data_IF_290557943025
#
_entry.id   IF_290557943025
#
_cell.length_a   1.000
_cell.length_b   1.000
_cell.length_c   1.000
_cell.angle_alpha   90.00
_cell.angle_beta   90.00
_cell.angle_gamma   90.00
#
_symmetry.space_group_name_H-M   'P 1'
#
loop_
_entity.id
_entity.type
_entity.pdbx_description
1 polymer ?
#
# COMPACT_ATOMS: atom_id res chain seq x y z
N UNK A 1 13.37 -4.40 -14.96
CA UNK A 1 13.84 -3.56 -15.90
C UNK A 1 13.31 -2.60 -16.44
N UNK A 2 13.53 -1.74 -16.76
CA UNK A 2 12.93 -0.08 -16.73
C UNK A 2 12.14 0.08 -18.22
N UNK A 3 12.33 -1.28 -19.08
CA UNK A 3 11.49 -1.08 -20.33
C UNK A 3 10.30 -2.09 -20.05
N UNK A 4 9.03 -1.50 -20.19
CA UNK A 4 8.01 -1.97 -20.17
C UNK A 4 7.31 -3.14 -21.19
N UNK A 5 8.23 -3.20 -22.24
CA UNK A 5 8.23 -4.50 -23.43
C UNK A 5 8.85 -5.88 -22.59
N UNK A 6 9.98 -5.46 -21.69
CA UNK A 6 10.77 -6.33 -21.44
C UNK A 6 9.94 -7.29 -20.01
N UNK A 7 9.38 -6.16 -19.37
CA UNK A 7 8.45 -6.16 -17.97
C UNK A 7 7.23 -7.30 -18.76
N UNK A 8 6.84 -6.78 -19.97
CA UNK A 8 5.33 -7.70 -20.22
C UNK A 8 5.86 -8.63 -20.35
N UNK A 9 6.99 -9.31 -21.61
CA UNK A 9 7.00 -9.99 -21.78
C UNK A 9 7.83 -11.38 -20.80
N UNK A 10 8.02 -10.88 -19.66
CA UNK A 10 8.29 -11.15 -18.23
C UNK A 10 7.16 -12.16 -17.74
N UNK A 11 6.07 -11.10 -17.49
CA UNK A 11 4.57 -11.46 -17.30
C UNK A 11 4.15 -12.20 -17.83
N UNK A 12 4.10 -12.50 -19.11
CA UNK A 12 3.54 -13.58 -20.32
C UNK A 12 4.59 -14.91 -19.96
N UNK A 13 5.81 -14.53 -19.71
CA UNK A 13 5.83 -16.03 -19.26
C UNK A 13 6.35 -16.61 -17.92
N UNK A 14 5.87 -15.73 -17.10
CA UNK A 14 5.12 -16.37 -15.75
C UNK A 14 3.87 -16.72 -16.03
N UNK A 15 2.82 -16.05 -16.51
CA UNK A 15 1.37 -16.32 -16.76
C UNK A 15 1.45 -16.59 -18.06
N UNK A 16 1.60 -17.92 -18.63
CA UNK A 16 0.20 -18.29 -20.04
C UNK A 16 -0.90 -18.69 -19.78
N UNK A 17 -1.41 -17.55 -19.42
CA UNK A 17 -2.85 -17.56 -19.79
C UNK A 17 -3.45 -16.99 -20.84
N UNK A 18 -4.24 -17.37 -21.81
CA UNK A 18 -5.46 -16.37 -22.73
C UNK A 18 -5.89 -15.47 -21.72
N UNK A 19 -6.52 -15.58 -20.51
CA UNK A 19 -7.25 -14.30 -19.68
C UNK A 19 -6.37 -13.30 -19.59
N UNK A 20 -5.19 -13.47 -19.32
CA UNK A 20 -4.31 -11.96 -19.27
C UNK A 20 -4.63 -10.89 -20.15
N UNK A 21 -4.83 -9.78 -20.09
CA UNK A 21 -5.61 -8.33 -20.87
C UNK A 21 -4.14 -7.95 -20.54
N UNK A 22 -3.41 -7.43 -21.45
CA UNK A 22 -2.43 -6.11 -21.56
C UNK A 22 -2.83 -4.92 -22.26
N UNK A 23 -3.55 -4.13 -21.84
CA UNK A 23 -3.83 -2.79 -22.12
C UNK A 23 -2.62 -1.44 -22.19
N UNK A 24 -1.98 -1.06 -23.54
CA UNK A 24 -1.43 -0.17 -23.22
C UNK A 24 -1.80 1.42 -24.08
N UNK A 25 -1.35 2.37 -23.15
CA UNK A 25 -1.65 3.34 -23.68
C UNK A 25 -0.51 4.58 -23.32
N UNK A 26 -0.44 5.66 -23.52
CA UNK A 26 0.46 6.71 -23.42
C UNK A 26 0.17 8.29 -22.91
N UNK A 27 0.92 8.20 -21.74
CA UNK A 27 0.42 9.44 -20.53
C UNK A 27 1.42 9.82 -21.07
N UNK A 28 1.09 11.55 -20.58
CA UNK A 28 1.85 12.85 -20.98
C UNK A 28 2.10 13.30 -22.19
N UNK A 29 1.80 15.14 -22.15
CA UNK A 29 2.05 15.59 -23.32
C UNK A 29 2.88 15.51 -24.27
N UNK A 30 4.12 15.68 -23.59
CA UNK A 30 5.30 15.71 -23.89
C UNK A 30 6.11 14.43 -23.92
N UNK A 31 6.01 13.85 -22.70
CA UNK A 31 7.02 12.69 -22.52
C UNK A 31 6.41 11.66 -23.27
N UNK A 32 5.25 11.49 -23.59
CA UNK A 32 4.48 10.30 -24.31
C UNK A 32 4.86 8.63 -23.60
N UNK A 33 4.73 8.79 -22.75
CA UNK A 33 5.35 8.08 -21.32
C UNK A 33 4.31 6.56 -21.55
N UNK A 34 4.96 5.32 -22.01
CA UNK A 34 4.01 4.06 -22.27
C UNK A 34 4.03 3.69 -20.95
N UNK A 35 2.74 3.16 -20.97
CA UNK A 35 1.99 2.87 -19.64
C UNK A 35 1.16 1.78 -20.11
N UNK A 36 1.07 0.43 -19.34
CA UNK A 36 1.07 -0.89 -19.80
C UNK A 36 0.01 -1.17 -18.34
N UNK A 37 -1.69 -1.33 -18.43
CA UNK A 37 -2.67 -1.90 -17.79
C UNK A 37 -2.81 -3.62 -17.75
N UNK A 38 -2.46 -4.28 -16.96
CA UNK A 38 -2.63 -5.68 -16.92
C UNK A 38 -3.65 -6.06 -16.31
N UNK A 39 -4.14 -7.11 -16.29
CA UNK A 39 -5.45 -7.77 -15.55
C UNK A 39 -5.75 -9.21 -16.21
N UNK A 40 -6.66 -9.64 -15.25
CA UNK A 40 -6.79 -11.17 -15.63
C UNK A 40 -8.13 -10.96 -15.74
N UNK A 41 -8.96 -11.10 -16.97
CA UNK A 41 -9.98 -11.07 -17.79
C UNK A 41 -10.99 -12.23 -16.53
N UNK A 42 -12.40 -12.29 -16.27
CA UNK A 42 -13.18 -13.34 -15.38
C UNK A 42 -12.71 -12.75 -14.34
N UNK A 43 -11.53 -12.88 -13.69
CA UNK A 43 -11.05 -13.19 -12.30
C UNK A 43 -10.63 -11.19 -11.65
N UNK A 44 -10.42 -10.23 -12.60
CA UNK A 44 -9.97 -9.21 -11.99
C UNK A 44 -11.11 -8.10 -12.35
N UNK A 45 -12.34 -7.25 -10.66
CA UNK A 45 -13.19 -6.53 -11.35
C UNK A 45 -12.60 -5.60 -12.21
N UNK A 46 -14.18 -5.44 -13.38
CA UNK A 46 -13.99 -5.12 -14.55
C UNK A 46 -14.35 -3.50 -13.63
N UNK A 47 -15.02 -3.20 -13.38
CA UNK A 47 -15.11 -1.79 -12.32
C UNK A 47 -13.46 -0.64 -12.08
N UNK A 48 -12.57 -1.76 -11.50
CA UNK A 48 -11.45 -1.58 -11.13
C UNK A 48 -10.48 -1.26 -12.13
N UNK A 49 -10.70 -1.93 -13.51
CA UNK A 49 -10.25 -1.88 -14.74
C UNK A 49 -10.73 -0.86 -15.50
N UNK A 50 -12.24 -0.35 -15.47
CA UNK A 50 -12.40 1.11 -15.77
C UNK A 50 -12.12 2.15 -15.59
N UNK A 51 -12.16 1.87 -14.05
CA UNK A 51 -11.28 2.84 -13.19
C UNK A 51 -10.25 3.76 -13.48
N UNK A 52 -9.44 2.24 -13.49
CA UNK A 52 -7.70 2.79 -13.65
C UNK A 52 -7.85 3.24 -15.20
N UNK A 53 -8.65 2.77 -16.13
CA UNK A 53 -8.55 3.33 -17.87
C UNK A 53 -8.55 4.80 -17.56
N UNK A 54 -9.88 5.04 -17.01
CA UNK A 54 -10.64 6.67 -17.03
C UNK A 54 -9.47 7.93 -16.34
N UNK A 55 -8.95 6.74 -15.23
CA UNK A 55 -7.76 7.61 -14.58
C UNK A 55 -6.55 8.30 -15.06
N UNK A 56 -6.02 6.91 -15.80
CA UNK A 56 -4.74 7.27 -16.81
C UNK A 56 -4.98 8.16 -18.01
N UNK A 57 -6.47 7.72 -18.54
CA UNK A 57 -6.93 8.40 -19.95
C UNK A 57 -7.69 10.74 -19.12
N UNK A 58 -7.13 10.60 -17.69
CA UNK A 58 -7.15 11.91 -17.43
C UNK A 58 -5.91 12.52 -16.86
N UNK A 59 -5.63 12.19 -16.66
CA UNK A 59 -3.90 12.70 -16.36
C UNK A 59 -3.38 13.83 -18.09
N UNK A 60 -3.52 14.74 -17.10
CA UNK A 60 -2.73 15.69 -17.97
C UNK A 60 -1.77 16.85 -17.50
N UNK A 61 -0.82 15.83 -18.09
CA UNK A 61 0.86 16.64 -17.13
C UNK A 61 1.70 16.51 -18.61
N UNK A 62 2.69 16.93 -18.22
CA UNK A 62 4.22 17.07 -19.28
C UNK A 62 4.86 16.32 -19.31
N UNK A 63 4.89 14.97 -18.10
CA UNK A 63 5.87 13.85 -17.97
C UNK A 63 5.55 13.15 -16.97
N UNK A 64 5.59 11.76 -16.98
CA UNK A 64 5.13 10.82 -16.07
C UNK A 64 6.10 10.20 -15.30
N UNK A 65 7.48 10.66 -14.89
CA UNK A 65 8.84 9.84 -14.77
C UNK A 65 9.17 10.04 -13.37
N UNK A 66 8.59 10.05 -12.39
CA UNK A 66 8.43 9.83 -10.97
C UNK A 66 7.93 8.62 -10.14
N UNK A 67 7.81 7.96 -9.50
CA UNK A 67 6.78 6.58 -8.96
C UNK A 67 5.86 7.48 -7.69
N UNK A 68 6.24 8.65 -7.59
CA UNK A 68 5.33 9.38 -6.35
C UNK A 68 4.11 10.26 -7.61
N UNK A 69 4.47 10.74 -8.67
CA UNK A 69 3.46 10.40 -9.65
C UNK A 69 2.61 9.89 -10.50
N UNK A 70 2.66 8.47 -10.30
CA UNK A 70 2.59 7.35 -10.65
C UNK A 70 1.29 7.11 -9.27
N UNK A 71 1.62 7.16 -8.21
CA UNK A 71 0.60 7.07 -6.90
C UNK A 71 -0.30 8.21 -7.10
N UNK A 72 0.38 9.42 -6.88
CA UNK A 72 -0.84 10.63 -6.62
C UNK A 72 -1.73 10.61 -8.10
N UNK A 73 -1.20 10.89 -9.22
CA UNK A 73 -2.21 11.09 -10.44
C UNK A 73 -3.26 9.71 -10.35
N UNK A 74 -2.82 8.34 -10.19
CA UNK A 74 -3.35 7.02 -10.23
C UNK A 74 -4.02 7.03 -9.11
N UNK A 75 -3.91 7.32 -7.92
CA UNK A 75 -4.71 7.14 -6.67
C UNK A 75 -5.73 8.80 -6.51
N UNK A 76 -5.52 9.42 -7.39
CA UNK A 76 -6.26 10.90 -7.03
C UNK A 76 -5.64 11.17 -5.88
N UNK A 77 -5.78 12.79 -5.63
CA UNK A 77 -5.14 13.34 -4.46
C UNK A 77 -6.17 13.17 -3.46
N UNK A 78 -6.03 12.33 -2.76
CA UNK A 78 -7.07 11.42 -1.71
C UNK A 78 -5.79 11.82 -0.60
N UNK A 79 -6.08 12.48 0.65
CA UNK A 79 -5.60 12.40 1.73
C UNK A 79 -5.67 11.38 2.58
N UNK A 80 -4.45 10.29 2.52
CA UNK A 80 -4.79 9.26 3.28
C UNK A 80 -3.72 9.04 3.78
N UNK A 81 -3.26 8.36 4.72
CA UNK A 81 -1.94 7.74 5.64
C UNK A 81 -1.47 6.78 5.38
N UNK A 82 -2.43 5.76 4.47
CA UNK A 82 -2.36 4.29 3.86
C UNK A 82 -1.77 4.34 2.15
N UNK A 83 -1.03 3.99 1.89
CA UNK A 83 -0.83 3.47 0.54
C UNK A 83 -2.04 2.85 -0.39
N UNK A 84 -2.13 3.69 -1.02
CA UNK A 84 -3.51 2.82 -1.92
C UNK A 84 -2.89 1.92 -3.48
N UNK A 85 -1.68 2.31 -3.52
CA UNK A 85 -1.03 1.06 -4.46
C UNK A 85 0.01 0.51 -3.58
N UNK A 86 0.11 -1.11 -4.40
CA UNK A 86 1.28 -1.71 -4.00
C UNK A 86 2.67 -1.53 -4.80
N UNK A 87 3.42 -1.66 -5.03
CA UNK A 87 4.90 -1.49 -5.58
C UNK A 87 5.52 -3.08 -5.27
N UNK A 88 5.93 -3.20 -6.48
CA UNK A 88 7.33 -4.39 -6.44
C UNK A 88 7.96 -4.35 -7.79
N UNK A 89 8.75 -4.33 -7.49
CA UNK A 89 9.81 -4.83 -8.55
C UNK A 89 10.07 -6.45 -8.88
N UNK A 90 9.29 -7.33 -8.55
CA UNK A 90 9.64 -8.80 -8.81
C UNK A 90 8.50 -9.22 -9.71
N UNK A 91 9.27 -9.29 -10.74
CA UNK A 91 7.66 -10.60 -11.68
C UNK A 91 6.74 -11.14 -11.01
N UNK A 92 7.51 -12.08 -9.95
CA UNK A 92 6.55 -13.21 -9.41
C UNK A 92 5.59 -12.55 -8.28
N UNK A 93 5.85 -11.86 -7.91
CA UNK A 93 5.00 -10.89 -7.07
C UNK A 93 3.84 -10.05 -7.77
N UNK A 94 4.19 -9.62 -8.64
CA UNK A 94 3.22 -9.00 -9.74
C UNK A 94 2.24 -9.67 -10.06
N UNK A 95 2.62 -11.19 -10.60
CA UNK A 95 1.70 -12.23 -11.40
C UNK A 95 0.98 -12.52 -10.23
N UNK A 96 1.16 -13.14 -8.83
CA UNK A 96 0.12 -13.38 -7.57
C UNK A 96 -0.54 -11.91 -7.47
N UNK A 97 -0.25 -11.04 -7.31
CA UNK A 97 -0.94 -10.02 -7.31
C UNK A 97 -2.45 -10.00 -8.33
N UNK A 98 -2.22 -9.75 -9.67
CA UNK A 98 -3.07 -10.36 -10.66
C UNK A 98 -4.09 -11.34 -10.58
N UNK A 99 -3.48 -12.61 -10.57
CA UNK A 99 -4.04 -13.76 -9.43
C UNK A 99 -4.94 -13.75 -8.51
N UNK A 100 -4.52 -12.29 -7.78
CA UNK A 100 -5.48 -12.13 -6.39
C UNK A 100 -6.77 -11.59 -7.28
N UNK A 101 -6.73 -11.05 -8.25
CA UNK A 101 -7.77 -10.11 -8.26
C UNK A 101 -7.49 -8.68 -8.64
N UNK A 102 -6.41 -8.02 -8.81
CA UNK A 102 -5.51 -6.54 -8.59
C UNK A 102 -5.66 -6.45 -9.94
N UNK A 103 -5.51 -5.42 -10.49
CA UNK A 103 -5.03 -4.13 -11.83
C UNK A 103 -3.87 -4.05 -11.36
N UNK A 104 -2.37 -4.40 -12.47
CA UNK A 104 -1.42 -4.22 -12.44
C UNK A 104 -1.45 -2.67 -13.50
N UNK A 105 -0.12 -1.97 -13.05
CA UNK A 105 0.34 -0.88 -13.79
C UNK A 105 1.18 -0.63 -14.19
N UNK A 106 2.23 -1.00 -15.51
CA UNK A 106 3.75 -0.85 -15.63
C UNK A 106 4.14 0.19 -16.31
N UNK A 107 5.06 1.36 -15.94
CA UNK A 107 5.70 2.59 -16.42
C UNK A 107 6.56 2.12 -16.96
N UNK A 108 6.49 2.90 -18.46
CA UNK A 108 8.22 2.55 -18.97
C UNK A 108 9.14 3.54 -18.38
N UNK A 109 10.38 3.56 -18.28
CA UNK A 109 11.12 3.98 -17.33
C UNK A 109 11.60 3.58 -16.06
N UNK A 110 10.42 3.31 -15.63
CA UNK A 110 10.05 2.45 -14.23
C UNK A 110 10.32 1.37 -13.98
N UNK A 111 11.28 1.22 -12.70
CA UNK A 111 11.35 -0.70 -12.41
C UNK A 111 10.17 -1.10 -12.04
N UNK A 112 9.87 -0.62 -11.64
CA UNK A 112 8.43 -0.81 -10.44
C UNK A 112 7.23 -1.48 -11.25
N UNK A 113 6.88 -2.41 -10.58
CA UNK A 113 5.08 -2.95 -10.98
C UNK A 113 4.38 -2.32 -10.30
N UNK A 114 3.22 -1.62 -10.09
CA UNK A 114 1.93 -1.29 -9.32
C UNK A 114 1.08 -2.31 -9.55
N UNK A 115 0.48 -2.38 -8.00
CA UNK A 115 -1.12 -3.16 -8.24
C UNK A 115 -1.81 -2.74 -7.33
N UNK A 116 -3.20 -2.36 -7.93
CA UNK A 116 -4.17 -2.10 -6.92
C UNK A 116 -5.62 -2.49 -7.05
N UNK A 117 -6.39 -2.82 -6.35
CA UNK A 117 -5.87 -1.48 -4.87
C UNK A 117 -5.27 -2.65 -3.46
N UNK A 118 -4.16 -1.78 -2.90
CA UNK A 118 -3.54 -1.94 -1.74
C UNK A 118 -4.45 -2.52 -0.80
N UNK A 119 -4.21 -3.28 0.00
CA UNK A 119 -5.01 -3.92 1.29
C UNK A 119 -4.04 -3.67 2.26
N UNK A 120 -4.82 -3.98 3.73
CA UNK A 120 -4.20 -4.15 4.88
C UNK A 120 -3.44 -4.91 5.34
N UNK A 121 -3.60 -6.56 4.81
CA UNK A 121 -3.07 -7.51 4.67
C UNK A 121 -1.89 -7.67 3.80
N UNK A 122 -1.63 -6.55 2.92
CA UNK A 122 -0.25 -6.60 2.09
C UNK A 122 0.67 -5.65 3.19
N UNK A 123 0.10 -4.58 4.00
CA UNK A 123 1.09 -4.14 4.67
C UNK A 123 1.48 -4.72 6.17
N UNK A 124 0.62 -5.84 6.07
CA UNK A 124 1.25 -6.68 7.02
C UNK A 124 2.13 -7.86 6.89
N UNK A 125 2.44 -7.88 5.61
CA UNK A 125 3.22 -8.95 5.04
C UNK A 125 4.82 -7.94 4.82
N UNK A 126 5.75 -9.37 5.49
CA UNK A 126 6.74 -8.44 4.61
C UNK A 126 7.63 -10.08 3.77
N UNK A 127 8.34 -9.48 2.69
CA UNK A 127 9.37 -10.24 2.09
C UNK A 127 9.83 -11.59 2.62
N UNK A 128 10.80 -10.98 3.54
CA UNK A 128 11.44 -11.84 4.75
C UNK A 128 10.34 -12.97 5.56
N UNK A 129 8.94 -12.73 5.48
CA UNK A 129 7.72 -14.07 6.45
C UNK A 129 8.07 -14.88 5.57
N UNK A 130 8.61 -15.36 3.88
CA UNK A 130 8.29 -16.21 2.93
C UNK A 130 9.61 -17.08 3.11
N UNK A 131 10.72 -16.41 3.80
CA UNK A 131 11.83 -17.17 4.01
C UNK A 131 11.86 -17.98 5.46
N UNK A 132 11.01 -17.60 6.14
CA UNK A 132 10.30 -18.88 7.33
C UNK A 132 9.24 -19.45 7.30
N UNK A 133 9.68 -20.66 8.28
CA UNK A 133 8.98 -21.70 8.02
C UNK A 133 7.30 -21.05 8.69
N UNK A 134 6.30 -21.73 8.45
CA UNK A 134 4.69 -21.52 8.26
C UNK A 134 4.55 -21.32 9.59
N UNK A 135 4.89 -21.58 10.84
CA UNK A 135 4.61 -21.42 11.92
C UNK A 135 5.25 -20.04 12.19
N UNK A 136 6.45 -19.72 11.65
CA UNK A 136 7.59 -18.42 12.38
C UNK A 136 6.62 -17.31 11.79
N UNK A 137 6.33 -17.36 9.84
CA UNK A 137 5.93 -16.63 9.79
C UNK A 137 4.23 -16.00 10.37
N UNK A 138 3.63 -16.88 10.63
CA UNK A 138 2.64 -17.05 11.16
C UNK A 138 2.28 -16.29 12.56
N UNK A 139 3.33 -16.59 13.69
CA UNK A 139 3.51 -15.89 14.58
C UNK A 139 3.98 -14.47 14.59
N UNK A 140 5.17 -14.49 13.61
CA UNK A 140 5.45 -13.02 13.22
C UNK A 140 4.14 -12.42 12.65
N UNK A 141 3.39 -12.47 11.78
CA UNK A 141 1.89 -11.62 11.62
C UNK A 141 1.17 -11.47 12.19
N UNK A 142 0.92 -12.30 13.27
CA UNK A 142 0.17 -12.29 14.19
C UNK A 142 0.78 -11.15 15.31
N UNK A 143 1.76 -11.45 15.78
CA UNK A 143 2.73 -10.10 16.26
C UNK A 143 2.88 -8.72 16.13
N UNK A 144 2.57 -8.61 14.52
CA UNK A 144 2.42 -7.42 14.04
C UNK A 144 1.40 -6.94 14.29
N UNK A 145 0.42 -8.12 13.83
CA UNK A 145 -1.35 -7.59 14.03
C UNK A 145 -1.26 -7.13 15.96
N UNK A 146 -1.13 -7.92 16.52
CA UNK A 146 -0.98 -7.23 17.89
C UNK A 146 -0.32 -6.51 18.31
N UNK A 147 0.85 -5.92 17.60
CA UNK A 147 1.34 -4.54 18.07
C UNK A 147 0.83 -3.19 17.39
N UNK A 148 0.09 -3.77 16.45
CA UNK A 148 -1.02 -2.82 14.91
C UNK A 148 -1.86 -2.15 16.42
N UNK A 149 -2.61 -3.20 16.85
CA UNK A 149 -3.82 -3.42 18.16
C UNK A 149 -3.22 -2.53 19.20
N UNK A 150 -2.18 -2.81 19.42
CA UNK A 150 -1.66 -2.08 21.07
C UNK A 150 -1.32 -0.68 20.61
N UNK A 151 -0.86 -0.32 19.45
CA UNK A 151 -0.48 1.04 19.32
C UNK A 151 -1.64 1.97 18.86
N UNK A 152 -2.33 1.26 18.43
CA UNK A 152 -3.95 2.42 18.37
C UNK A 152 -4.61 2.52 19.41
N UNK A 153 -4.96 1.40 20.41
CA UNK A 153 -5.67 1.23 21.21
C UNK A 153 -4.94 1.98 22.75
N UNK A 154 -3.89 1.31 22.99
CA UNK A 154 -2.86 1.89 24.04
C UNK A 154 -3.14 3.61 24.31
N UNK A 155 -2.49 4.34 23.55
CA UNK A 155 -2.87 6.07 23.40
C UNK A 155 -4.65 6.45 23.97
N UNK A 156 -4.92 5.17 23.39
CA UNK A 156 -6.91 5.68 23.42
C UNK A 156 -7.55 5.18 24.97
N UNK A 157 -6.73 3.94 25.12
CA UNK A 157 -6.72 3.63 26.80
C UNK A 157 -6.54 4.62 27.91
N UNK A 158 -5.39 5.10 27.51
CA UNK A 158 -4.50 6.28 28.71
C UNK A 158 -5.42 7.78 28.67
N UNK A 159 -5.91 7.95 27.42
CA UNK A 159 -6.44 9.40 27.52
C UNK A 159 -7.86 8.82 28.16
N UNK A 160 -8.42 7.75 28.05
CA UNK A 160 -9.84 7.56 28.47
C UNK A 160 -9.85 7.11 30.51
N UNK A 161 -8.67 6.45 30.66
CA UNK A 161 -8.48 6.48 32.11
C UNK A 161 -7.88 7.66 32.95
N UNK A 162 -6.92 8.39 31.89
CA UNK A 162 -6.49 9.78 32.55
C UNK A 162 -7.41 11.10 32.25
N UNK A 163 -8.43 11.04 31.66
CA UNK A 163 -9.56 12.14 31.31
C UNK A 163 -11.22 11.69 32.14
N UNK A 164 -11.15 10.61 32.43
CA UNK A 164 -12.66 10.34 32.60
C UNK A 164 -12.76 9.42 33.82
N UNK A 165 -11.89 8.21 33.88
CA UNK A 165 -11.67 6.88 35.13
C UNK A 165 -10.45 7.13 35.89
N UNK A 166 -9.67 8.51 36.14
CA UNK A 166 -9.45 9.26 37.25
C UNK A 166 -9.11 7.76 38.52
N UNK A 167 -9.96 7.43 39.00
CA UNK A 167 -10.24 6.55 40.02
C UNK A 167 -9.20 4.99 40.09
N UNK A 168 -9.32 4.77 38.13
CA UNK A 168 -8.94 3.44 37.83
C UNK A 168 -7.67 3.37 37.92
N UNK A 169 -6.96 4.59 37.95
CA UNK A 169 -5.07 4.59 38.20
C UNK A 169 -4.71 4.00 39.32
N UNK A 170 -3.87 3.50 39.63
CA UNK A 170 -3.31 3.16 40.54
C UNK A 170 -2.65 4.05 41.59
N UNK A 171 -2.47 4.57 42.68
CA UNK A 171 -2.11 5.40 43.29
C UNK A 171 -0.61 5.61 42.88
N UNK A 172 0.20 4.54 42.60
CA UNK A 172 1.86 4.76 42.55
C UNK A 172 1.99 5.40 41.04
N UNK A 173 0.79 5.31 40.29
CA UNK A 173 1.23 5.84 39.20
C UNK A 173 0.34 7.31 38.87
N UNK A 174 -0.36 7.72 39.85
CA UNK A 174 -1.39 8.82 39.60
C UNK A 174 -0.05 9.82 40.52
N UNK A 175 0.65 9.36 41.57
CA UNK A 175 1.96 10.20 42.46
C UNK A 175 2.87 10.54 40.93
N UNK A 176 3.40 9.58 40.49
CA UNK A 176 4.20 9.90 39.54
C UNK A 176 4.25 10.81 38.42
N UNK A 177 2.60 10.85 37.86
CA UNK A 177 2.21 11.90 36.91
C UNK A 177 2.16 13.13 37.30
N UNK A 178 1.59 13.11 39.39
CA UNK A 178 1.70 14.25 39.36
C UNK A 178 3.16 15.09 39.31
N UNK A 179 3.89 14.43 40.28
CA UNK A 179 5.64 14.57 39.67
C UNK A 179 6.31 15.55 38.74
N UNK A 180 5.54 14.44 37.62
CA UNK A 180 6.03 14.83 36.42
C UNK A 180 5.79 15.95 35.62
N UNK A 181 4.55 16.22 36.16
CA UNK A 181 3.64 17.43 35.95
C UNK A 181 3.65 18.66 36.73
N UNK A 182 4.59 18.62 37.97
CA UNK A 182 5.19 19.93 38.49
C UNK A 182 6.74 20.40 38.33
N UNK A 183 7.14 19.31 37.30
CA UNK A 183 8.26 19.56 36.33
C UNK A 183 8.56 20.64 35.25
N UNK A 184 7.20 20.70 35.18
CA UNK A 184 6.59 21.34 33.61
C UNK A 184 6.45 22.96 33.90
N UNK A 185 7.02 23.84 33.29
CA UNK A 185 6.53 25.35 33.28
C UNK A 185 6.20 25.62 32.96
N UNK A 186 4.52 25.07 32.15
CA UNK A 186 3.55 25.66 31.18
C UNK A 186 2.10 24.80 32.04
N UNK A 187 1.04 25.33 32.58
CA UNK A 187 -0.20 24.40 32.98
C UNK A 187 -0.81 24.29 32.00
N UNK A 188 -0.56 22.92 31.62
CA UNK A 188 -1.73 22.46 30.75
C UNK A 188 -3.00 22.63 31.27
N UNK A 189 -4.08 22.67 30.80
CA UNK A 189 -5.24 22.97 30.62
C UNK A 189 -5.96 21.62 30.68
#
# INVERSE_FOLDING_TARGET
>A
TETVRTNTSLIRRHMRTPELRLYETLVGRRSLTNVTVAYIEGLTDPRLVEEMKKRLDSIDIDGFLSPAAVEEYVTGSRPTAFPLLQYTERADKFCQGLLAGRVGLLVDGLPLGYLAPADLGYLMTSPEDRGMDYLSASAVRVLRYAALMLSLLLPAFYVAMAAFHQEMIPLPLLRAMIESKESVPFPTV
#
